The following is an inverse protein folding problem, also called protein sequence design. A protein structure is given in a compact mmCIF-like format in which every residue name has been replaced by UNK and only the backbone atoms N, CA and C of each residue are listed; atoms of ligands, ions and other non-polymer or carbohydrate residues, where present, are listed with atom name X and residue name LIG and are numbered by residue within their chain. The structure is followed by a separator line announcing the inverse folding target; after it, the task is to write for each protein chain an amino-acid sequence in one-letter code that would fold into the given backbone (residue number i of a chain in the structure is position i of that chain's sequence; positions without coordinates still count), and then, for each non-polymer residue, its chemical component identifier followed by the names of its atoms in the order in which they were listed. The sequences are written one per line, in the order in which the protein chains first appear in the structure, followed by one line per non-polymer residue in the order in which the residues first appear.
data_IF_863437251931
#
_entry.id   IF_863437251931
#
_cell.length_a   1.000
_cell.length_b   1.000
_cell.length_c   1.000
_cell.angle_alpha   90.00
_cell.angle_beta   90.00
_cell.angle_gamma   90.00
#
_symmetry.space_group_name_H-M   'P 1'
#
loop_
_entity.id
_entity.type
_entity.pdbx_description
1 polymer ?
#
# COMPACT_ATOMS: atom_id res chain seq x y z
N UNK A 1 49.25 17.47 35.24
CA UNK A 1 49.06 16.22 34.67
C UNK A 1 47.25 16.50 34.27
N UNK A 2 46.85 17.02 35.81
CA UNK A 2 45.29 17.06 35.48
C UNK A 2 44.90 18.25 34.63
N UNK A 3 45.50 19.03 34.26
CA UNK A 3 45.24 20.12 32.85
C UNK A 3 45.38 19.72 31.38
N UNK A 4 46.50 18.90 31.26
CA UNK A 4 47.10 18.12 30.16
C UNK A 4 45.66 16.96 29.51
N UNK A 5 45.33 16.59 30.69
CA UNK A 5 44.38 15.57 30.52
C UNK A 5 43.04 15.95 30.28
N UNK A 6 42.86 17.52 30.98
CA UNK A 6 41.68 18.05 30.63
C UNK A 6 41.67 18.87 28.96
N UNK A 7 42.61 19.14 28.95
CA UNK A 7 42.75 19.79 27.05
C UNK A 7 42.67 18.59 26.50
N UNK A 8 43.53 17.58 26.87
CA UNK A 8 43.55 16.73 26.11
C UNK A 8 41.47 16.09 25.53
N UNK A 9 41.20 15.75 26.70
CA UNK A 9 39.85 15.67 26.58
C UNK A 9 38.57 16.57 25.82
N UNK A 10 39.33 18.43 25.89
CA UNK A 10 38.21 19.09 25.51
C UNK A 10 38.88 18.62 23.75
N UNK A 11 39.80 18.68 23.02
CA UNK A 11 40.43 18.25 22.06
C UNK A 11 39.34 17.15 21.15
N UNK A 12 39.77 16.14 22.12
CA UNK A 12 38.57 14.62 21.68
C UNK A 12 37.69 15.26 21.57
N UNK A 13 36.63 16.07 22.31
CA UNK A 13 35.25 16.55 22.35
C UNK A 13 35.16 16.78 21.05
N UNK A 14 35.99 17.78 20.92
CA UNK A 14 35.94 18.51 18.97
C UNK A 14 36.21 17.71 18.12
N UNK A 15 36.77 16.65 18.08
CA UNK A 15 37.10 16.01 16.79
C UNK A 15 35.82 15.62 16.92
N UNK A 16 35.08 14.68 17.99
CA UNK A 16 34.06 14.09 17.85
C UNK A 16 32.88 14.51 17.24
N UNK A 17 32.75 16.29 17.40
CA UNK A 17 32.19 16.98 16.82
C UNK A 17 32.50 17.31 15.03
N UNK A 18 34.21 17.38 15.09
CA UNK A 18 34.52 17.51 13.77
C UNK A 18 33.61 16.14 12.64
N UNK A 19 34.15 15.12 13.28
CA UNK A 19 33.77 13.89 12.36
C UNK A 19 31.99 13.88 12.86
N UNK A 20 31.37 14.40 13.89
CA UNK A 20 29.79 14.07 13.05
C UNK A 20 29.47 14.59 11.90
N UNK A 21 29.89 16.59 11.87
CA UNK A 21 29.35 17.24 11.16
C UNK A 21 29.93 16.85 9.99
N UNK A 22 31.03 16.10 9.61
CA UNK A 22 31.45 14.82 8.29
C UNK A 22 30.56 14.06 7.82
N UNK A 23 30.28 13.17 9.12
CA UNK A 23 29.35 12.03 9.01
C UNK A 23 27.84 12.39 8.55
N UNK A 24 27.48 13.04 9.23
CA UNK A 24 26.36 13.92 8.60
C UNK A 24 25.66 14.44 7.38
N UNK A 25 27.21 15.13 7.05
CA UNK A 25 27.26 15.70 5.52
C UNK A 25 27.43 14.21 4.54
N UNK A 26 27.93 13.43 4.64
CA UNK A 26 27.72 11.85 4.08
C UNK A 26 26.83 11.30 4.18
N UNK A 27 25.91 11.33 4.96
CA UNK A 27 24.99 10.99 5.01
C UNK A 27 23.58 11.52 4.74
N UNK A 28 23.79 13.26 4.27
CA UNK A 28 22.88 13.61 3.77
C UNK A 28 23.42 13.35 1.75
N UNK A 29 24.18 13.17 1.36
CA UNK A 29 24.57 13.04 0.34
C UNK A 29 23.91 11.33 0.04
N UNK A 30 24.32 10.69 0.79
CA UNK A 30 23.92 9.23 0.86
C UNK A 30 22.34 8.81 0.51
N UNK A 31 21.27 9.60 1.35
CA UNK A 31 20.57 9.93 0.81
C UNK A 31 19.84 10.44 -0.02
N UNK A 32 20.33 11.35 -1.13
CA UNK A 32 19.73 11.76 -2.11
C UNK A 32 19.80 10.84 -3.33
N UNK A 33 21.08 9.94 -3.04
CA UNK A 33 21.50 9.14 -3.96
C UNK A 33 20.90 7.75 -4.01
N UNK A 34 20.56 7.47 -3.10
CA UNK A 34 19.56 6.35 -2.70
C UNK A 34 18.23 7.01 -3.00
N UNK A 35 17.62 8.00 -2.79
CA UNK A 35 15.80 8.31 -3.31
C UNK A 35 16.04 8.19 -4.93
N UNK A 36 17.18 9.05 -5.51
CA UNK A 36 17.41 8.74 -6.94
C UNK A 36 16.96 7.38 -7.55
N UNK A 37 17.91 6.51 -7.06
CA UNK A 37 18.45 4.57 -7.48
C UNK A 37 16.63 4.41 -6.97
N UNK A 38 16.22 4.60 -5.84
CA UNK A 38 14.71 4.40 -5.83
C UNK A 38 13.87 4.60 -6.68
N UNK A 39 13.40 6.03 -6.87
CA UNK A 39 13.03 6.29 -8.10
C UNK A 39 12.95 5.68 -9.32
N UNK A 40 14.39 5.98 -9.68
CA UNK A 40 14.35 4.91 -11.19
C UNK A 40 14.06 3.60 -11.37
N UNK A 41 14.40 3.07 -10.11
CA UNK A 41 13.92 1.16 -10.31
C UNK A 41 12.68 0.93 -9.81
N UNK A 42 12.07 2.42 -9.40
CA UNK A 42 10.37 1.93 -9.22
C UNK A 42 9.52 2.18 -10.07
N UNK A 43 9.72 3.38 -11.51
CA UNK A 43 9.77 3.65 -12.33
C UNK A 43 9.18 2.19 -13.52
N UNK A 44 10.85 1.42 -13.41
CA UNK A 44 10.46 0.32 -14.28
C UNK A 44 9.50 -1.08 -13.13
N UNK A 45 9.69 -1.08 -11.76
CA UNK A 45 9.12 -2.02 -11.11
C UNK A 45 7.12 -2.05 -11.24
N UNK A 46 7.05 -0.54 -11.29
CA UNK A 46 5.50 -0.35 -11.03
C UNK A 46 4.71 -0.85 -12.14
N UNK A 47 5.17 0.06 -13.63
CA UNK A 47 5.03 -0.88 -14.95
C UNK A 47 4.81 -2.53 -14.90
N UNK A 48 5.86 -3.22 -15.07
CA UNK A 48 5.91 -4.86 -14.93
C UNK A 48 4.76 -5.23 -13.76
N UNK A 49 4.71 -4.78 -12.47
CA UNK A 49 3.75 -4.96 -11.97
C UNK A 49 2.26 -4.92 -11.98
N UNK A 50 1.98 -3.91 -12.62
CA UNK A 50 1.01 -3.67 -13.13
C UNK A 50 0.14 -4.56 -14.14
N UNK A 51 1.29 -4.85 -14.81
CA UNK A 51 1.28 -6.04 -16.47
C UNK A 51 1.00 -7.12 -15.64
N UNK A 52 1.73 -7.83 -14.68
CA UNK A 52 1.37 -8.80 -13.48
C UNK A 52 0.12 -8.96 -13.30
N UNK A 53 -0.62 -8.45 -12.79
CA UNK A 53 -1.97 -8.27 -12.06
C UNK A 53 -2.88 -7.63 -13.12
N UNK A 54 -2.79 -7.53 -14.37
CA UNK A 54 -3.75 -7.55 -15.60
C UNK A 54 -3.73 -8.43 -15.72
N UNK A 55 -2.64 -9.01 -16.11
CA UNK A 55 -2.17 -10.57 -16.95
C UNK A 55 -3.07 -11.71 -15.85
N UNK A 56 -2.94 -11.50 -14.75
CA UNK A 56 -4.03 -12.53 -13.55
C UNK A 56 -5.38 -12.30 -13.78
N UNK A 57 -5.97 -11.16 -14.52
CA UNK A 57 -7.37 -10.91 -14.70
C UNK A 57 -8.13 -9.77 -14.22
N UNK A 58 -6.97 -8.90 -13.17
CA UNK A 58 -7.42 -8.27 -12.35
C UNK A 58 -7.72 -6.60 -13.22
N UNK A 59 -9.28 -6.65 -12.76
CA UNK A 59 -9.19 -5.31 -13.82
C UNK A 59 -9.98 -3.90 -13.45
N UNK A 60 -10.36 -3.95 -11.94
CA UNK A 60 -10.99 -2.79 -11.14
C UNK A 60 -9.24 -1.63 -11.09
N UNK A 61 -9.38 -0.60 -10.50
CA UNK A 61 -8.35 0.57 -10.26
C UNK A 61 -7.68 1.01 -11.78
N UNK A 62 -8.51 1.25 -12.56
CA UNK A 62 -8.39 1.87 -13.75
C UNK A 62 -7.53 3.10 -13.99
N UNK A 63 -7.20 3.66 -12.61
CA UNK A 63 -6.27 4.95 -12.97
C UNK A 63 -4.78 4.49 -12.88
N UNK A 64 -4.38 3.30 -12.36
CA UNK A 64 -3.40 2.93 -12.35
C UNK A 64 -2.59 3.09 -13.05
N UNK A 65 -2.90 2.80 -14.80
CA UNK A 65 -2.06 2.82 -15.67
C UNK A 65 -2.41 4.50 -16.22
N UNK A 66 -3.03 5.58 -15.98
CA UNK A 66 -2.40 6.85 -15.97
C UNK A 66 -1.88 7.22 -15.32
N UNK A 67 -1.81 6.72 -13.83
CA UNK A 67 -1.28 7.43 -12.88
C UNK A 67 0.49 6.94 -13.52
N UNK A 68 1.00 6.05 -13.49
CA UNK A 68 2.44 5.52 -13.64
C UNK A 68 2.52 5.77 -14.76
N UNK A 69 1.89 6.08 -15.65
CA UNK A 69 1.95 7.24 -17.28
C UNK A 69 2.55 8.34 -17.31
N UNK A 70 1.45 8.94 -16.18
CA UNK A 70 1.66 10.92 -15.82
C UNK A 70 3.35 11.00 -15.18
N UNK A 71 3.82 9.59 -14.04
CA UNK A 71 4.83 9.94 -13.05
C UNK A 71 5.80 9.55 -14.19
N UNK A 72 5.65 8.32 -14.88
CA UNK A 72 7.15 8.11 -15.85
C UNK A 72 7.51 9.62 -16.40
N UNK A 73 6.19 10.25 -17.36
CA UNK A 73 6.50 11.25 -18.18
C UNK A 73 7.65 12.13 -17.04
N UNK A 74 6.59 12.91 -16.55
CA UNK A 74 7.17 13.45 -15.64
C UNK A 74 8.45 13.30 -15.10
N UNK A 75 8.86 12.01 -14.60
CA UNK A 75 10.48 11.65 -14.41
C UNK A 75 11.16 11.54 -15.80
N UNK A 76 10.86 11.27 -16.66
CA UNK A 76 12.03 11.37 -18.21
C UNK A 76 12.26 12.67 -17.75
N UNK A 77 11.28 13.73 -18.23
CA UNK A 77 10.98 15.11 -18.63
C UNK A 77 12.62 16.01 -17.84
N UNK A 78 12.04 15.26 -16.21
CA UNK A 78 12.59 16.42 -14.99
C UNK A 78 14.07 15.62 -14.34
N UNK A 79 14.17 14.51 -14.67
CA UNK A 79 15.15 13.72 -14.10
C UNK A 79 16.68 14.11 -14.61
N UNK A 80 17.28 14.30 -16.02
CA UNK A 80 18.22 14.95 -16.63
C UNK A 80 18.96 16.09 -15.58
N UNK A 81 17.97 17.15 -15.51
CA UNK A 81 17.96 18.74 -14.80
C UNK A 81 18.13 18.08 -13.24
N UNK A 82 17.87 17.00 -12.60
CA UNK A 82 17.77 16.62 -10.84
C UNK A 82 19.16 16.03 -11.06
N UNK A 83 19.39 15.43 -11.47
CA UNK A 83 20.75 14.35 -12.07
C UNK A 83 21.93 15.43 -12.26
N UNK A 84 21.72 16.22 -13.25
CA UNK A 84 23.12 17.46 -13.78
C UNK A 84 22.79 17.81 -12.10
N UNK A 85 22.68 18.65 -11.35
CA UNK A 85 22.45 19.45 -9.93
C UNK A 85 23.33 18.51 -9.11
N UNK A 86 22.67 17.21 -9.13
CA UNK A 86 23.44 16.10 -7.91
C UNK A 86 24.79 16.09 -8.56
N UNK A 87 25.45 15.88 -9.86
CA UNK A 87 26.67 15.47 -9.99
C UNK A 87 27.61 17.15 -10.26
N UNK A 88 26.83 18.17 -10.79
CA UNK A 88 27.40 18.87 -10.63
C UNK A 88 28.15 20.05 -8.92
N UNK A 89 27.02 19.82 -8.23
CA UNK A 89 26.80 20.38 -6.82
C UNK A 89 26.99 20.02 -5.57
N UNK A 90 26.47 18.51 -5.45
CA UNK A 90 26.61 17.55 -4.67
C UNK A 90 27.84 16.50 -4.49
N UNK A 91 27.75 15.86 -6.00
CA UNK A 91 29.04 14.93 -6.22
C UNK A 91 30.46 15.47 -5.44
N UNK A 92 30.58 16.65 -5.89
CA UNK A 92 32.28 17.25 -5.70
C UNK A 92 32.49 17.26 -4.10
N UNK A 93 31.20 17.35 -3.71
CA UNK A 93 31.76 18.04 -2.10
C UNK A 93 32.00 16.57 -1.27
N UNK A 94 31.62 15.07 -1.87
CA UNK A 94 32.51 13.96 -1.21
C UNK A 94 33.92 13.74 -0.99
N UNK A 95 34.69 14.49 -1.89
CA UNK A 95 35.96 14.79 -2.38
C UNK A 95 36.96 15.35 -1.16
N UNK A 96 35.77 16.41 -0.80
CA UNK A 96 36.01 17.47 0.31
C UNK A 96 35.60 17.01 1.55
N UNK A 97 34.62 16.40 1.72
CA UNK A 97 34.25 15.56 3.49
C UNK A 97 35.48 14.34 3.51
N UNK A 98 36.11 13.43 1.95
CA UNK A 98 37.21 12.71 2.40
C UNK A 98 38.51 13.22 2.72
N UNK A 99 39.09 14.60 2.82
CA UNK A 99 40.16 15.34 2.97
C UNK A 99 40.45 15.54 3.84
N UNK A 100 38.76 16.40 4.56
CA UNK A 100 38.70 16.51 6.13
C UNK A 100 38.89 15.41 6.95
N UNK A 101 38.33 14.56 6.70
CA UNK A 101 37.89 13.33 7.59
C UNK A 101 39.32 12.54 7.36
N UNK A 102 40.38 12.60 6.62
CA UNK A 102 41.76 12.03 6.49
C UNK A 102 42.64 13.09 7.59
N UNK A 103 42.35 14.45 7.55
CA UNK A 103 42.81 15.53 8.42
C UNK A 103 42.03 15.41 9.78
N UNK A 104 40.98 14.97 10.31
CA UNK A 104 40.27 14.61 11.11
C UNK A 104 41.81 13.11 12.16
N UNK A 105 41.40 12.59 11.00
CA UNK A 105 42.30 10.82 11.50
C UNK A 105 43.61 11.27 11.87
N UNK A 106 44.25 12.51 10.63
CA UNK A 106 45.61 12.93 11.07
C UNK A 106 45.67 14.11 12.76
N UNK A 107 44.58 14.86 12.49
CA UNK A 107 44.45 15.20 14.18
C UNK A 107 44.40 14.65 15.62
N UNK A 108 43.83 13.43 15.20
CA UNK A 108 43.44 12.23 16.38
C UNK A 108 45.06 11.79 16.87
N UNK A 109 46.08 11.42 15.68
CA UNK A 109 46.94 10.46 15.95
C UNK A 109 48.13 12.01 16.69
N UNK A 110 47.61 13.08 16.20
CA UNK A 110 49.10 14.46 17.12
C UNK A 110 48.12 14.48 18.21
N UNK A 111 46.76 14.35 18.70
CA UNK A 111 46.36 14.48 20.27
C UNK A 111 47.09 13.58 21.41
N UNK A 112 47.12 12.44 20.56
CA UNK A 112 47.55 10.79 20.99
C UNK A 112 49.36 11.64 21.26
N UNK A 113 49.58 12.18 20.51
CA UNK A 113 51.59 12.41 20.98
C UNK A 113 51.54 13.17 21.25
N UNK A 114 50.66 14.32 21.91
CA UNK A 114 50.47 15.55 22.98
C UNK A 114 51.41 16.72 22.67
N UNK A 115 51.18 16.92 21.40
CA UNK A 115 51.29 18.50 21.07
C UNK A 115 50.35 19.04 21.10
N UNK A 116 49.78 19.44 22.36
CA UNK A 116 48.51 20.30 22.72
C UNK A 116 48.30 21.64 22.11
N UNK A 117 49.27 22.43 21.81
CA UNK A 117 49.39 23.69 21.25
C UNK A 117 48.73 23.61 20.05
N UNK A 118 49.77 23.10 19.50
CA UNK A 118 49.07 22.43 17.63
C UNK A 118 48.31 22.18 17.24
N UNK A 119 47.46 20.53 18.07
CA UNK A 119 46.05 20.15 17.96
C UNK A 119 44.99 21.37 18.27
N UNK A 120 45.10 22.61 18.96
CA UNK A 120 44.07 23.16 19.01
C UNK A 120 44.13 24.35 18.09
N UNK A 121 44.90 24.52 17.32
CA UNK A 121 44.75 25.91 16.69
C UNK A 121 44.17 24.58 15.00
N UNK A 122 44.80 23.14 15.10
CA UNK A 122 44.28 22.64 13.50
C UNK A 122 42.43 21.77 14.30
N UNK A 123 42.52 21.62 14.84
CA UNK A 123 41.26 21.52 15.19
C UNK A 123 40.41 22.71 15.30
N UNK A 124 40.44 23.99 15.64
CA UNK A 124 39.42 25.23 15.26
C UNK A 124 39.47 25.25 14.02
N UNK A 125 40.47 25.26 12.99
CA UNK A 125 40.49 25.59 11.51
C UNK A 125 39.80 24.27 11.00
N UNK A 126 39.65 22.76 11.37
CA UNK A 126 39.40 21.88 10.75
C UNK A 126 37.49 21.77 11.13
N UNK A 127 37.01 22.39 12.64
CA UNK A 127 35.80 22.92 12.85
C UNK A 127 34.90 23.89 11.99
N UNK A 128 35.93 24.76 11.67
CA UNK A 128 34.95 25.83 11.12
C UNK A 128 34.87 25.17 9.95
N UNK A 129 35.96 24.46 8.92
CA UNK A 129 36.06 23.90 7.36
C UNK A 129 34.58 22.74 7.18
N UNK A 130 35.03 21.93 8.61
CA UNK A 130 33.48 20.90 8.64
C UNK A 130 31.92 20.87 8.75
N UNK A 131 32.19 22.55 9.31
CA UNK A 131 30.79 22.99 10.29
C UNK A 131 30.25 23.93 8.68
N UNK A 132 31.08 24.19 7.59
CA UNK A 132 30.85 25.50 6.56
C UNK A 132 30.46 24.05 5.53
N UNK A 133 31.52 22.80 5.74
CA UNK A 133 30.75 21.67 4.48
C UNK A 133 30.14 21.28 4.73
N UNK A 134 29.24 21.10 5.81
CA UNK A 134 28.19 20.64 6.56
C UNK A 134 26.71 21.35 5.94
N UNK A 135 26.61 22.40 5.98
CA UNK A 135 26.12 23.56 6.36
C UNK A 135 25.85 23.79 4.94
N UNK A 136 26.41 23.65 3.40
CA UNK A 136 26.73 23.81 2.43
C UNK A 136 26.25 22.39 1.58
N UNK A 137 26.78 21.66 1.93
CA UNK A 137 26.04 20.28 1.82
C UNK A 137 24.71 19.97 2.44
N UNK A 138 24.03 20.39 3.42
CA UNK A 138 22.75 20.05 3.69
C UNK A 138 21.89 21.41 2.70
N UNK A 139 22.20 22.48 2.10
CA UNK A 139 21.53 23.43 1.80
C UNK A 139 21.79 22.74 -0.04
N UNK A 140 22.63 22.19 -0.81
CA UNK A 140 22.29 21.41 -1.91
C UNK A 140 21.73 20.25 -1.79
N UNK A 141 21.89 19.58 -0.97
CA UNK A 141 20.96 18.20 -0.83
C UNK A 141 19.46 18.38 0.00
N UNK A 142 19.01 19.43 0.08
CA UNK A 142 18.03 20.31 0.70
C UNK A 142 17.16 20.44 -0.59
N UNK A 143 17.76 21.02 -1.43
CA UNK A 143 17.10 21.96 -3.17
C UNK A 143 16.63 20.36 -4.02
N UNK A 144 17.33 19.35 -3.88
CA UNK A 144 17.24 18.41 -4.48
C UNK A 144 16.08 17.27 -3.82
N UNK A 145 16.56 17.19 -2.70
CA UNK A 145 15.09 16.25 -2.15
C UNK A 145 13.67 16.96 -1.88
N UNK A 146 13.63 18.20 -1.89
CA UNK A 146 12.28 18.54 -2.09
C UNK A 146 11.39 18.55 -3.92
N UNK A 147 12.37 18.22 -4.76
CA UNK A 147 11.78 18.08 -5.93
C UNK A 147 11.98 16.51 -6.08
N UNK A 148 12.71 15.33 -5.46
CA UNK A 148 12.61 14.56 -5.43
C UNK A 148 11.45 13.80 -3.95
N UNK A 149 10.41 14.67 -3.33
CA UNK A 149 9.98 14.30 -2.26
C UNK A 149 8.13 14.20 -3.26
N UNK A 150 8.37 15.14 -4.37
CA UNK A 150 6.78 15.04 -5.15
C UNK A 150 6.84 12.83 -5.69
N UNK A 151 8.49 13.23 -6.18
CA UNK A 151 7.88 11.37 -6.83
C UNK A 151 8.00 10.45 -6.08
N UNK A 152 8.64 10.57 -4.82
CA UNK A 152 8.26 9.89 -3.45
C UNK A 152 7.02 9.31 -3.32
N UNK A 153 6.54 10.31 -3.23
CA UNK A 153 4.58 10.78 -2.59
C UNK A 153 4.02 9.81 -3.53
N UNK A 154 4.02 9.96 -4.89
CA UNK A 154 3.50 9.44 -5.95
C UNK A 154 3.33 7.87 -5.95
N UNK A 155 4.70 7.89 -5.68
CA UNK A 155 5.26 6.27 -5.94
C UNK A 155 4.59 5.61 -4.79
N UNK A 156 4.85 6.15 -3.76
CA UNK A 156 4.19 5.27 -2.66
C UNK A 156 2.27 5.12 -2.42
N UNK A 157 1.70 6.10 -3.06
CA UNK A 157 0.70 5.99 -3.47
C UNK A 157 0.24 4.88 -4.38
N UNK A 158 0.82 5.36 -6.03
CA UNK A 158 0.71 3.82 -6.82
C UNK A 158 1.11 2.13 -6.09
N UNK A 159 2.05 2.58 -5.17
CA UNK A 159 2.63 1.19 -4.40
C UNK A 159 1.79 0.60 -3.58
N UNK A 160 0.91 1.42 -3.02
CA UNK A 160 -0.13 0.90 -1.80
C UNK A 160 -1.49 0.23 -2.84
N UNK A 161 -1.81 0.89 -3.78
CA UNK A 161 -3.13 0.60 -4.81
C UNK A 161 -2.69 -0.97 -5.29
N UNK A 162 -1.67 -0.70 -5.56
CA UNK A 162 -0.51 -2.19 -6.52
C UNK A 162 -0.71 -3.09 -5.74
N UNK A 163 -0.30 -2.86 -4.18
CA UNK A 163 0.00 -4.31 -3.56
C UNK A 163 -1.16 -4.12 -2.91
N UNK A 164 -2.44 -3.52 -2.98
CA UNK A 164 -3.68 -4.28 -2.56
C UNK A 164 -4.57 -4.93 -4.13
N UNK A 165 -3.90 -4.46 -5.18
CA UNK A 165 -4.47 -5.35 -6.28
C UNK A 165 -3.89 -6.86 -6.18
N UNK A 166 -2.60 -6.71 -6.05
CA UNK A 166 -1.51 -8.29 -6.24
C UNK A 166 -2.45 -8.63 -4.79
N UNK A 167 -2.40 -8.27 -3.47
CA UNK A 167 -2.73 -8.94 -2.50
C UNK A 167 -4.52 -9.72 -2.77
N UNK A 168 -5.26 -8.47 -3.39
CA UNK A 168 -6.53 -8.92 -3.94
C UNK A 168 -6.13 -10.45 -4.76
N UNK A 169 -5.63 -10.44 -6.02
CA UNK A 169 -5.44 -11.62 -6.76
C UNK A 169 -4.64 -12.38 -5.89
N UNK A 170 -4.37 -12.38 -4.99
CA UNK A 170 -3.21 -13.75 -4.41
C UNK A 170 -4.07 -14.31 -3.40
N UNK A 171 -5.26 -13.55 -3.10
CA UNK A 171 -6.21 -14.43 -1.99
C UNK A 171 -7.08 -15.02 -3.13
N UNK A 172 -7.57 -14.42 -4.04
CA UNK A 172 -8.70 -14.88 -5.08
C UNK A 172 -8.24 -15.94 -6.01
N UNK A 173 -6.77 -16.35 -5.54
CA UNK A 173 -6.91 -17.43 -6.02
C UNK A 173 -6.38 -18.51 -5.04
N UNK A 174 -7.02 -18.82 -4.23
CA UNK A 174 -6.92 -19.82 -2.93
C UNK A 174 -8.90 -19.90 -3.05
N UNK A 175 -10.12 -18.92 -3.60
CA UNK A 175 -11.06 -18.85 -3.49
C UNK A 175 -11.79 -20.22 -3.82
N UNK A 176 -12.33 -20.63 -2.86
CA UNK A 176 -13.43 -22.18 -3.14
C UNK A 176 -14.94 -21.95 -4.09
N UNK A 177 -14.80 -20.65 -4.74
CA UNK A 177 -15.78 -20.36 -5.11
C UNK A 177 -15.37 -19.67 -6.64
N UNK A 178 -16.09 -20.15 -7.74
CA UNK A 178 -16.19 -19.63 -9.04
C UNK A 178 -16.89 -18.27 -8.78
N UNK A 179 -15.87 -17.31 -10.39
CA UNK A 179 -16.41 -16.01 -10.40
C UNK A 179 -17.39 -16.00 -11.50
N UNK A 180 -18.74 -15.63 -11.22
CA UNK A 180 -19.71 -15.68 -12.47
C UNK A 180 -19.17 -14.69 -13.73
N UNK A 181 -20.08 -15.32 -14.89
CA UNK A 181 -19.68 -14.13 -16.36
C UNK A 181 -19.95 -12.90 -15.62
N UNK A 182 -19.01 -12.17 -16.79
CA UNK A 182 -18.37 -10.79 -16.41
C UNK A 182 -18.04 -9.84 -15.03
N UNK A 183 -18.53 -10.97 -14.06
CA UNK A 183 -17.50 -11.08 -12.51
C UNK A 183 -16.60 -10.76 -12.31
N UNK A 184 -15.63 -9.46 -11.56
CA UNK A 184 -13.97 -9.23 -12.01
C UNK A 184 -13.91 -8.99 -9.97
N UNK A 185 -12.64 -9.72 -9.89
CA UNK A 185 -11.82 -8.94 -8.28
C UNK A 185 -12.11 -7.72 -8.42
N UNK A 186 -12.37 -7.18 -7.24
CA UNK A 186 -12.36 -5.68 -6.90
C UNK A 186 -11.50 -5.66 -5.48
N UNK A 187 -11.28 -6.30 -4.78
CA UNK A 187 -10.61 -6.31 -3.59
C UNK A 187 -11.01 -7.43 -2.75
N UNK A 188 -10.07 -7.84 -1.64
CA UNK A 188 -9.71 -8.85 -0.89
C UNK A 188 -8.93 -8.46 0.33
N UNK A 189 -9.80 -8.81 1.15
CA UNK A 189 -9.29 -8.70 2.51
C UNK A 189 -9.09 -9.93 3.92
N UNK A 190 -7.94 -10.41 4.37
CA UNK A 190 -7.78 -11.14 5.45
C UNK A 190 -9.26 -10.50 6.69
N UNK A 191 -10.13 -11.60 7.02
CA UNK A 191 -10.97 -11.17 8.61
C UNK A 191 -11.53 -11.92 8.92
N UNK A 192 -11.82 -11.29 10.63
CA UNK A 192 -12.86 -12.50 11.22
C UNK A 192 -14.16 -12.34 11.34
N UNK A 193 -15.02 -13.11 11.43
CA UNK A 193 -16.22 -12.32 11.36
C UNK A 193 -16.50 -12.95 13.18
N UNK A 194 -17.57 -11.67 13.26
CA UNK A 194 -17.20 -11.92 15.22
C UNK A 194 -19.18 -12.15 15.68
N UNK A 195 -19.37 -13.20 14.74
CA UNK A 195 -20.51 -13.36 15.26
C UNK A 195 -21.03 -14.63 16.01
N UNK A 196 -21.69 -15.27 16.51
CA UNK A 196 -21.69 -16.45 17.83
C UNK A 196 -20.53 -17.23 17.16
N UNK A 197 -20.56 -18.20 15.46
CA UNK A 197 -19.63 -18.75 15.49
C UNK A 197 -18.53 -18.33 15.02
N UNK A 198 -17.85 -17.85 15.37
CA UNK A 198 -16.88 -16.74 15.40
C UNK A 198 -15.15 -17.62 14.18
N UNK A 199 -14.98 -17.28 12.74
CA UNK A 199 -13.91 -17.97 12.39
C UNK A 199 -13.04 -16.83 11.77
N UNK A 200 -11.63 -17.37 11.43
CA UNK A 200 -10.65 -16.72 10.36
C UNK A 200 -11.50 -16.53 8.84
N UNK A 201 -11.26 -15.87 7.96
CA UNK A 201 -11.63 -15.93 6.65
C UNK A 201 -11.35 -15.11 6.06
N UNK A 202 -11.33 -14.72 4.50
CA UNK A 202 -11.43 -13.82 3.85
C UNK A 202 -12.93 -13.35 3.22
N UNK A 203 -12.99 -11.54 3.25
CA UNK A 203 -13.88 -10.83 2.33
C UNK A 203 -13.48 -10.99 1.60
N UNK A 204 -14.53 -11.15 0.36
CA UNK A 204 -13.78 -10.90 -1.30
C UNK A 204 -15.19 -9.50 -1.75
N UNK A 205 -14.92 -9.33 -2.10
CA UNK A 205 -15.67 -8.07 -2.92
C UNK A 205 -15.16 -7.78 -4.61
N UNK A 206 -16.53 -8.40 -5.43
CA UNK A 206 -16.60 -8.51 -6.67
C UNK A 206 -17.22 -6.72 -7.38
N UNK A 207 -17.25 -6.66 -7.98
CA UNK A 207 -18.53 -5.64 -8.97
C UNK A 207 -19.41 -6.21 -8.85
N UNK A 208 -20.21 -7.59 -8.29
CA UNK A 208 -21.50 -8.37 -8.36
C UNK A 208 -21.77 -8.63 -7.16
N UNK A 209 -21.07 -8.95 -6.14
CA UNK A 209 -21.00 -9.74 -4.56
C UNK A 209 -20.32 -9.34 -4.06
N UNK A 210 -20.85 -9.45 -2.75
CA UNK A 210 -19.96 -9.59 -1.21
C UNK A 210 -20.15 -11.10 -1.32
N UNK A 211 -18.73 -11.67 -0.68
CA UNK A 211 -18.71 -13.17 -0.03
C UNK A 211 -17.81 -12.83 0.99
N UNK A 212 -18.35 -13.73 2.00
CA UNK A 212 -17.48 -13.70 3.04
C UNK A 212 -17.14 -15.81 3.02
N UNK A 213 -15.44 -16.17 2.92
CA UNK A 213 -15.47 -17.11 3.06
C UNK A 213 -14.54 -17.62 4.23
N UNK A 214 -15.28 -18.63 5.35
CA UNK A 214 -14.37 -18.87 6.82
C UNK A 214 -13.44 -19.93 6.27
N UNK A 215 -12.47 -20.03 6.72
CA UNK A 215 -11.20 -20.86 7.17
C UNK A 215 -11.39 -22.31 7.97
N UNK A 216 -11.84 -23.30 8.10
CA UNK A 216 -11.68 -24.06 8.97
C UNK A 216 -10.30 -25.06 9.11
N UNK A 217 -9.83 -25.44 10.12
CA UNK A 217 -8.64 -26.32 10.46
C UNK A 217 -8.95 -27.45 10.30
N UNK A 218 -9.48 -28.55 9.40
CA UNK A 218 -9.54 -29.70 9.54
C UNK A 218 -8.42 -30.54 10.04
N UNK A 219 -8.23 -31.02 11.19
CA UNK A 219 -7.11 -32.60 11.70
C UNK A 219 -7.60 -33.82 10.80
N UNK A 220 -6.32 -34.05 9.95
CA UNK A 220 -6.30 -34.97 8.94
C UNK A 220 -5.95 -36.27 9.67
N UNK A 221 -5.11 -36.09 11.06
CA UNK A 221 -4.10 -37.12 11.31
C UNK A 221 -3.75 -36.56 12.65
N UNK A 222 -3.71 -37.66 13.71
CA UNK A 222 -3.15 -37.49 15.18
C UNK A 222 -2.17 -38.79 15.20
N UNK A 223 -1.11 -38.58 15.83
CA UNK A 223 -0.54 -39.38 16.62
C UNK A 223 -0.40 -39.15 17.89
N UNK A 224 -0.81 -39.88 19.28
CA UNK A 224 -0.49 -39.77 20.77
C UNK A 224 -0.70 -38.57 20.82
N UNK A 225 -1.85 -37.97 20.60
CA UNK A 225 -2.35 -36.75 21.08
C UNK A 225 -1.72 -35.84 20.53
N UNK A 226 -0.72 -35.91 19.67
CA UNK A 226 -0.10 -34.25 18.43
C UNK A 226 -1.19 -34.94 17.19
N UNK A 227 -1.64 -33.36 16.78
CA UNK A 227 -1.91 -33.32 15.48
C UNK A 227 -1.14 -33.06 14.78
N UNK A 228 -0.76 -34.48 13.49
CA UNK A 228 0.09 -34.50 12.99
C UNK A 228 -0.31 -33.65 11.42
N UNK A 229 -1.16 -33.86 10.96
CA UNK A 229 -1.50 -33.19 9.81
C UNK A 229 -2.53 -32.64 10.09
N UNK A 230 -2.50 -31.29 9.54
CA UNK A 230 -4.11 -30.15 9.02
C UNK A 230 -4.11 -29.71 7.95
N UNK A 231 -5.69 -29.72 7.60
CA UNK A 231 -6.09 -29.15 6.27
C UNK A 231 -6.76 -27.81 6.30
N UNK A 232 -6.55 -26.99 5.53
CA UNK A 232 -7.56 -26.04 6.03
C UNK A 232 -8.48 -26.13 4.52
N UNK A 233 -9.40 -26.09 5.24
CA UNK A 233 -11.16 -26.15 4.25
C UNK A 233 -11.35 -24.53 3.78
N UNK A 234 -11.98 -24.19 2.98
CA UNK A 234 -12.34 -23.06 2.88
C UNK A 234 -14.27 -23.25 2.13
N UNK A 235 -14.44 -22.52 3.24
CA UNK A 235 -16.31 -22.63 3.13
C UNK A 235 -16.71 -21.47 2.82
N UNK A 236 -18.10 -21.09 2.35
CA UNK A 236 -18.69 -19.55 1.74
C UNK A 236 -19.47 -19.51 2.65
N UNK A 237 -19.91 -18.75 3.78
CA UNK A 237 -20.78 -18.52 4.76
C UNK A 237 -21.36 -17.53 4.30
N UNK A 238 -20.84 -16.35 3.83
CA UNK A 238 -21.74 -15.42 3.39
C UNK A 238 -21.86 -15.36 1.87
N UNK A 239 -22.75 -15.04 1.02
CA UNK A 239 -22.72 -14.65 -0.35
C UNK A 239 -23.85 -13.82 -0.64
N UNK A 240 -23.66 -12.28 -0.94
CA UNK A 240 -24.69 -11.41 -1.51
C UNK A 240 -24.60 -10.79 -2.14
N UNK A 241 -25.77 -10.58 -3.44
CA UNK A 241 -25.18 -9.32 -4.00
C UNK A 241 -24.73 -7.94 -3.61
N UNK A 242 -23.77 -6.99 -4.74
CA UNK A 242 -23.23 -6.26 -3.79
C UNK A 242 -24.01 -5.08 -3.58
N UNK A 243 -24.91 -4.88 -4.15
CA UNK A 243 -26.08 -3.80 -3.79
C UNK A 243 -27.09 -4.05 -3.30
N UNK A 244 -26.84 -5.72 -2.17
CA UNK A 244 -27.85 -5.71 -1.20
C UNK A 244 -27.21 -4.91 0.42
N UNK A 245 -25.74 -4.93 0.37
CA UNK A 245 -25.31 -4.23 1.21
C UNK A 245 -25.73 -2.62 0.81
N UNK A 246 -26.38 -2.24 2.26
CA UNK A 246 -26.15 -0.69 2.93
C UNK A 246 -25.37 0.42 3.04
N UNK A 247 -24.86 -0.26 3.82
CA UNK A 247 -23.61 0.07 4.70
C UNK A 247 -22.52 -0.61 4.94
N UNK A 248 -21.29 -0.22 4.37
CA UNK A 248 -20.14 -0.57 5.41
C UNK A 248 -19.51 0.50 6.25
N UNK A 249 -19.26 0.54 7.53
CA UNK A 249 -19.15 1.46 8.65
C UNK A 249 -17.58 0.57 9.45
N UNK A 250 -16.70 1.31 10.03
CA UNK A 250 -15.67 1.35 10.27
C UNK A 250 -16.21 1.76 11.95
N UNK A 251 -16.14 0.83 12.99
CA UNK A 251 -16.33 0.56 14.62
C UNK A 251 -15.24 -0.19 15.22
N UNK A 252 -15.83 0.04 16.65
CA UNK A 252 -15.46 -1.15 17.81
C UNK A 252 -15.91 -2.77 17.75
N UNK A 253 -15.03 -3.42 17.05
CA UNK A 253 -15.71 -5.13 17.25
C UNK A 253 -14.36 -5.79 18.29
N UNK A 254 -15.65 -6.70 19.55
CA UNK A 254 -15.55 -7.18 19.98
C UNK A 254 -15.47 -6.00 21.23
N UNK A 255 -14.84 -7.69 22.68
CA UNK A 255 -15.09 -6.87 24.09
C UNK A 255 -13.44 -6.17 24.35
N UNK A 256 -12.04 -6.35 23.38
CA UNK A 256 -11.31 -4.97 23.90
C UNK A 256 -11.48 -4.98 22.26
N UNK A 257 -10.59 -3.77 22.28
CA UNK A 257 -11.36 -2.46 21.56
C UNK A 257 -10.50 -2.44 20.07
N UNK A 258 -10.52 -3.54 19.12
CA UNK A 258 -10.65 -3.93 18.35
C UNK A 258 -10.77 -3.25 17.12
N UNK A 259 -10.43 -2.83 16.11
CA UNK A 259 -11.19 -1.41 14.93
C UNK A 259 -11.67 -2.92 14.25
N UNK A 260 -12.58 -2.57 13.48
CA UNK A 260 -12.93 -3.80 12.53
C UNK A 260 -14.34 -2.88 11.88
N UNK A 261 -15.37 -3.43 11.06
CA UNK A 261 -15.97 -2.80 10.40
C UNK A 261 -17.21 -3.49 10.43
N UNK A 262 -18.95 -2.96 10.14
CA UNK A 262 -19.83 -3.36 10.20
C UNK A 262 -20.66 -3.59 8.96
N UNK A 263 -20.96 -5.14 8.55
CA UNK A 263 -22.06 -4.94 6.97
C UNK A 263 -23.22 -5.03 7.28
N UNK A 264 -23.99 -3.89 7.22
CA UNK A 264 -25.02 -3.70 7.25
C UNK A 264 -26.28 -4.15 6.20
N UNK A 265 -27.09 -4.93 5.93
CA UNK A 265 -27.72 -4.94 4.85
C UNK A 265 -29.11 -4.20 4.61
N UNK A 266 -29.61 -4.51 3.32
CA UNK A 266 -30.72 -3.90 3.41
C UNK A 266 -32.11 -3.82 4.19
N UNK A 267 -32.86 -3.56 4.88
CA UNK A 267 -33.87 -3.55 5.95
C UNK A 267 -34.77 -5.10 4.99
N UNK A 268 -35.09 -4.81 3.93
CA UNK A 268 -35.73 -5.85 3.45
C UNK A 268 -35.49 -7.11 3.22
N UNK A 269 -34.28 -7.56 3.06
CA UNK A 269 -33.85 -8.87 3.38
C UNK A 269 -33.75 -9.56 5.18
N UNK A 270 -33.97 -8.87 5.94
CA UNK A 270 -34.39 -9.17 7.38
C UNK A 270 -32.85 -9.76 7.80
N UNK A 271 -31.83 -9.43 7.01
CA UNK A 271 -30.31 -9.49 7.52
C UNK A 271 -29.96 -8.48 8.59
N UNK A 272 -28.91 -9.77 9.38
CA UNK A 272 -28.74 -9.06 10.58
C UNK A 272 -26.82 -8.02 10.89
N UNK A 273 -26.78 -7.30 10.90
CA UNK A 273 -25.75 -6.62 10.67
C UNK A 273 -24.87 -7.36 11.07
N UNK A 274 -23.62 -7.40 10.63
CA UNK A 274 -22.46 -8.49 10.64
C UNK A 274 -20.85 -7.80 11.26
N UNK A 275 -20.53 -8.16 12.13
CA UNK A 275 -19.12 -7.12 12.42
C UNK A 275 -18.00 -8.40 11.75
N UNK A 276 -16.67 -7.52 11.47
CA UNK A 276 -15.94 -8.22 10.90
C UNK A 276 -14.29 -7.58 11.66
N UNK A 277 -13.44 -8.58 11.96
CA UNK A 277 -12.49 -7.71 12.85
C UNK A 277 -11.37 -7.51 11.84
N UNK A 278 -11.05 -6.26 11.24
CA UNK A 278 -9.94 -6.75 9.92
C UNK A 278 -8.86 -5.48 10.62
N UNK A 279 -7.75 -4.91 10.28
CA UNK A 279 -6.51 -4.26 10.42
C UNK A 279 -7.61 -2.46 10.26
N UNK A 280 -6.89 -1.50 11.49
CA UNK A 280 -7.51 -0.42 11.23
C UNK A 280 -7.60 0.53 9.88
N UNK A 281 -6.29 0.27 8.92
CA UNK A 281 -6.38 0.21 7.73
C UNK A 281 -6.82 0.01 6.76
N UNK A 282 -6.76 -1.47 7.39
CA UNK A 282 -7.97 -2.45 6.44
C UNK A 282 -9.12 -1.88 6.06
N UNK A 283 -10.09 -1.35 7.21
CA UNK A 283 -11.18 -1.06 6.78
C UNK A 283 -11.47 0.33 6.58
N UNK A 284 -10.39 1.06 6.16
CA UNK A 284 -10.41 2.22 5.45
C UNK A 284 -10.52 1.89 3.71
N UNK A 285 -9.70 1.00 3.40
CA UNK A 285 -9.89 0.52 2.33
C UNK A 285 -11.13 -0.12 1.91
N UNK A 286 -11.72 -0.99 2.83
CA UNK A 286 -12.54 -1.55 2.27
C UNK A 286 -13.85 -0.29 2.20
N UNK A 287 -14.17 0.85 3.16
CA UNK A 287 -15.08 1.71 2.86
C UNK A 287 -15.04 2.23 1.70
N UNK A 288 -13.08 2.77 1.12
CA UNK A 288 -13.07 3.23 -0.34
C UNK A 288 -13.85 2.21 -0.99
N UNK A 289 -13.25 1.33 -1.51
CA UNK A 289 -13.60 0.22 -2.10
C UNK A 289 -15.12 0.07 -2.60
N UNK A 290 -15.73 0.37 -1.44
CA UNK A 290 -17.23 -0.22 -1.19
C UNK A 290 -17.95 0.76 -1.86
N UNK A 291 -17.62 2.01 -1.50
CA UNK A 291 -17.99 3.28 -2.95
C UNK A 291 -17.70 3.73 -3.64
N UNK A 292 -16.20 3.19 -4.54
CA UNK A 292 -16.12 2.78 -5.79
C UNK A 292 -17.01 1.42 -6.68
N UNK A 293 -17.47 0.67 -5.71
CA UNK A 293 -18.00 0.02 -6.07
C UNK A 293 -19.25 0.18 -6.60
N UNK A 294 -20.17 0.71 -5.40
CA UNK A 294 -21.27 1.40 -5.35
C UNK A 294 -21.51 2.66 -6.69
N UNK A 295 -20.33 3.22 -6.47
CA UNK A 295 -20.69 4.45 -7.56
C UNK A 295 -20.22 4.02 -8.79
N UNK A 296 -20.05 2.61 -9.25
CA UNK A 296 -20.07 2.10 -10.45
C UNK A 296 -18.72 2.94 -11.47
N UNK A 297 -17.58 3.45 -10.19
CA UNK A 297 -16.28 3.72 -10.89
C UNK A 297 -15.83 2.25 -11.19
N UNK A 298 -16.02 1.27 -10.32
CA UNK A 298 -15.51 -0.31 -10.50
C UNK A 298 -16.15 -0.98 -11.83
N UNK A 299 -16.98 -0.79 -12.01
CA UNK A 299 -17.51 -1.07 -13.75
C UNK A 299 -17.28 -0.64 -15.16
N UNK A 300 -17.25 1.04 -14.81
CA UNK A 300 -16.16 1.62 -15.61
C UNK A 300 -14.50 0.93 -16.04
N UNK A 301 -13.85 0.97 -14.91
CA UNK A 301 -12.79 0.89 -15.03
C UNK A 301 -12.84 -0.85 -15.83
N UNK A 302 -13.28 -1.78 -15.11
CA UNK A 302 -13.23 -2.97 -15.31
C UNK A 302 -13.55 -3.01 -17.08
N UNK A 303 -14.80 -2.55 -17.53
CA UNK A 303 -15.17 -2.03 -19.00
C UNK A 303 -14.21 -1.43 -19.80
N UNK A 304 -13.65 -0.53 -19.03
CA UNK A 304 -12.07 -0.72 -19.77
C UNK A 304 -11.20 -0.86 -20.48
N UNK A 305 -11.02 -1.71 -19.14
CA UNK A 305 -9.30 -2.78 -18.77
C UNK A 305 -9.91 -3.74 -19.83
N UNK A 306 -10.85 -4.18 -19.45
CA UNK A 306 -11.49 -5.72 -20.53
C UNK A 306 -12.15 -5.14 -22.20
N UNK A 307 -12.25 -3.94 -22.49
CA UNK A 307 -12.70 -3.85 -23.90
C UNK A 307 -13.95 -3.59 -23.89
N UNK A 308 -15.10 -3.91 -23.05
CA UNK A 308 -16.03 -3.97 -22.57
C UNK A 308 -17.25 -2.97 -23.11
N UNK A 309 -17.93 -2.63 -23.68
CA UNK A 309 -19.14 -1.68 -23.66
C UNK A 309 -19.87 -1.52 -22.59
N UNK A 310 -19.43 -0.39 -21.82
CA UNK A 310 -20.36 -0.36 -20.35
C UNK A 310 -21.63 -0.71 -20.92
N UNK A 311 -22.47 -1.60 -20.07
CA UNK A 311 -23.26 -1.67 -19.70
C UNK A 311 -24.33 -0.56 -19.27
N UNK A 312 -25.26 0.40 -20.33
CA UNK A 312 -26.15 1.65 -19.66
C UNK A 312 -26.87 0.90 -18.50
N UNK A 313 -27.09 1.73 -17.29
CA UNK A 313 -27.84 1.86 -16.21
C UNK A 313 -29.02 1.15 -16.75
N UNK A 314 -29.93 -0.06 -16.02
CA UNK A 314 -30.89 -0.95 -16.33
C UNK A 314 -31.99 0.41 -16.95
N UNK A 315 -32.53 1.01 -18.06
CA UNK A 315 -33.94 1.66 -18.15
C UNK A 315 -34.65 0.81 -17.67
N UNK A 316 -35.61 1.39 -16.68
CA UNK A 316 -36.67 0.85 -15.70
C UNK A 316 -37.58 0.04 -17.05
N UNK A 317 -36.99 -1.04 -17.14
CA UNK A 317 -38.27 -2.53 -17.77
C UNK A 317 -38.86 -3.51 -16.49
N UNK A 318 -39.94 -3.44 -17.00
CA UNK A 318 -40.73 -3.98 -16.46
C UNK A 318 -40.63 -5.92 -17.07
N UNK A 319 -39.55 -6.06 -15.48
CA UNK A 319 -39.19 -7.62 -16.11
C UNK A 319 -40.83 -8.34 -15.83
N UNK A 320 -40.54 -9.70 -16.76
CA UNK A 320 -41.84 -10.28 -16.30
C UNK A 320 -41.42 -11.65 -16.41
N UNK A 321 -41.97 -12.68 -15.13
CA UNK A 321 -41.86 -14.04 -15.91
C UNK A 321 -42.25 -14.87 -17.04
N UNK A 322 -40.91 -15.31 -17.94
CA UNK A 322 -41.10 -16.06 -19.02
C UNK A 322 -41.94 -17.30 -18.65
N UNK A 323 -42.27 -17.66 -17.73
CA UNK A 323 -43.44 -19.13 -16.85
C UNK A 323 -44.77 -18.66 -16.82
N UNK A 324 -45.04 -17.45 -15.90
CA UNK A 324 -46.41 -17.36 -15.92
C UNK A 324 -47.03 -15.84 -16.24
N UNK A 325 -45.86 -14.86 -16.97
CA UNK A 325 -46.15 -13.48 -17.58
C UNK A 325 -46.64 -12.24 -16.44
N UNK A 326 -46.31 -12.57 -15.04
CA UNK A 326 -46.32 -12.14 -14.03
C UNK A 326 -45.28 -11.14 -13.96
N UNK A 327 -45.50 -9.27 -13.17
CA UNK A 327 -44.27 -9.02 -13.20
C UNK A 327 -44.16 -8.90 -12.04
N UNK A 328 -42.37 -8.76 -12.27
CA UNK A 328 -41.81 -8.88 -11.43
C UNK A 328 -41.62 -7.43 -10.47
N UNK A 329 -41.81 -7.07 -9.69
CA UNK A 329 -41.97 -5.68 -8.71
C UNK A 329 -41.10 -5.32 -7.42
N UNK A 330 -40.09 -6.28 -6.99
CA UNK A 330 -39.17 -5.97 -6.31
C UNK A 330 -37.75 -5.48 -7.17
N UNK A 331 -37.42 -5.02 -5.90
CA UNK A 331 -35.97 -4.57 -6.20
C UNK A 331 -34.69 -5.64 -6.65
N UNK A 332 -34.14 -4.90 -7.94
CA UNK A 332 -33.22 -5.96 -8.42
C UNK A 332 -32.02 -5.25 -7.93
N UNK A 333 -31.22 -6.04 -7.33
CA UNK A 333 -29.83 -5.25 -6.26
C UNK A 333 -28.80 -5.45 -7.68
N UNK A 334 -27.90 -4.35 -7.26
CA UNK A 334 -26.88 -4.28 -8.40
C UNK A 334 -26.09 -5.55 -8.13
N UNK A 335 -25.33 -6.48 -9.27
CA UNK A 335 -24.92 -7.62 -8.93
C UNK A 335 -26.08 -9.00 -8.93
N UNK A 336 -26.94 -8.31 -9.09
CA UNK A 336 -27.93 -9.76 -9.36
C UNK A 336 -28.20 -9.90 -10.44
N UNK A 337 -27.99 -11.47 -10.82
CA UNK A 337 -28.10 -11.79 -12.59
C UNK A 337 -29.68 -12.59 -12.67
N UNK A 338 -30.22 -12.81 -11.67
CA UNK A 338 -31.14 -13.78 -11.63
C UNK A 338 -32.12 -13.33 -10.66
N UNK A 339 -33.36 -13.12 -10.77
CA UNK A 339 -34.70 -13.07 -9.40
C UNK A 339 -35.56 -14.27 -9.32
N UNK A 340 -36.17 -14.59 -8.26
CA UNK A 340 -37.25 -15.88 -8.13
C UNK A 340 -38.44 -14.87 -8.60
N UNK A 341 -39.76 -15.94 -9.48
CA UNK A 341 -40.90 -15.60 -9.67
C UNK A 341 -41.52 -15.65 -8.02
N UNK A 342 -42.44 -14.52 -7.49
CA UNK A 342 -43.05 -15.11 -6.35
C UNK A 342 -44.67 -15.43 -6.42
N UNK A 343 -44.94 -15.76 -7.91
CA UNK A 343 -46.38 -16.40 -8.48
C UNK A 343 -46.25 -17.75 -8.60
N UNK A 344 -44.49 -17.92 -9.30
CA UNK A 344 -44.81 -19.54 -9.73
C UNK A 344 -43.17 -20.10 -9.19
N UNK A 345 -42.40 -19.10 -8.71
CA UNK A 345 -41.28 -19.98 -7.79
C UNK A 345 -40.21 -19.59 -9.39
N UNK A 346 -40.30 -19.72 -10.78
CA UNK A 346 -39.50 -19.67 -11.69
C UNK A 346 -38.47 -18.67 -11.70
N UNK A 347 -37.27 -18.87 -12.35
CA UNK A 347 -36.27 -18.28 -12.07
C UNK A 347 -36.11 -17.39 -13.31
N UNK A 348 -36.02 -15.49 -13.40
CA UNK A 348 -36.18 -14.88 -14.27
C UNK A 348 -34.82 -14.42 -14.16
N UNK A 349 -33.79 -14.24 -15.47
CA UNK A 349 -32.93 -13.61 -15.68
C UNK A 349 -32.98 -12.50 -15.69
N UNK A 350 -32.29 -11.62 -15.16
CA UNK A 350 -32.49 -9.64 -15.11
C UNK A 350 -30.81 -9.22 -15.47
N UNK A 351 -29.98 -9.65 -16.49
CA UNK A 351 -29.20 -9.37 -16.57
C UNK A 351 -28.76 -8.87 -17.91
#
# INVERSE_FOLDING_TARGET
MAQVDRERKALYSRLRSIESDLSGASAAISDVESKLAFIDSSMASLQSRLVTVRGRGYAAMGHLEKSIEILTKKWMETSPTIKQSFYSNVQPLTAQIRTLQSDAHRLRAEIDRGNIGYCWSLASRLSTEASMLRARVSMETAKISASLGEFLGSINAIDRDLGVAEKTMELFSYASFPLKPEESPVLAIEGKIMTKDKCEGTLYFTNQRFIFEGKKEVVLEKKLFIVTKKKTERIVLIEQPIGSLQEISKGRVGLIAWTGIYIRFKPELGLKETPFDVKGWEADVITRFFRYIIGGEADRDIAKIKGITPKEAPTIRVIRCPNCGAPYTKEIYKGQTSVQCEYCGTTIMVS
#
